data_IF_884354750758
#
_entry.id   IF_884354750758
#
_cell.length_a   1.000
_cell.length_b   1.000
_cell.length_c   1.000
_cell.angle_alpha   90.00
_cell.angle_beta   90.00
_cell.angle_gamma   90.00
#
_symmetry.space_group_name_H-M   'P 1'
#
loop_
_entity.id
_entity.type
_entity.pdbx_description
1 polymer ?
#
# COMPACT_ATOMS: atom_id res chain seq x y z
N UNK A 1 -11.81 31.32 -30.27
CA UNK A 1 -11.20 30.40 -30.20
C UNK A 1 -11.13 29.91 -29.08
N UNK A 2 -12.42 29.24 -28.59
CA UNK A 2 -12.52 28.51 -27.25
C UNK A 2 -13.57 27.77 -27.34
N UNK A 3 -13.27 26.25 -27.73
CA UNK A 3 -14.55 24.58 -27.53
C UNK A 3 -14.00 23.62 -27.61
N UNK A 4 -12.83 23.29 -26.75
CA UNK A 4 -12.86 22.31 -25.70
C UNK A 4 -12.95 22.12 -24.34
N UNK A 5 -13.78 22.72 -23.75
CA UNK A 5 -13.68 23.07 -22.80
C UNK A 5 -14.67 21.42 -21.77
N UNK A 6 -13.99 21.10 -21.23
CA UNK A 6 -13.97 19.90 -20.01
C UNK A 6 -14.84 18.64 -20.37
N UNK A 7 -14.24 17.54 -21.01
CA UNK A 7 -14.51 16.19 -21.35
C UNK A 7 -13.74 15.27 -20.45
N UNK A 8 -12.89 15.46 -19.81
CA UNK A 8 -12.30 15.00 -18.96
C UNK A 8 -12.11 15.23 -17.49
N UNK A 9 -12.89 14.68 -16.70
CA UNK A 9 -12.58 15.15 -15.09
C UNK A 9 -11.42 15.45 -14.54
N UNK A 10 -10.98 16.58 -13.51
CA UNK A 10 -9.71 16.16 -13.50
C UNK A 10 -9.72 15.00 -12.10
N UNK A 11 -10.81 14.41 -11.90
CA UNK A 11 -10.40 13.01 -10.91
C UNK A 11 -10.56 11.65 -11.60
N UNK A 12 -9.47 10.71 -10.82
CA UNK A 12 -9.48 9.48 -11.62
C UNK A 12 -10.37 8.47 -10.42
N UNK A 13 -11.08 7.80 -10.57
CA UNK A 13 -11.63 6.77 -9.99
C UNK A 13 -11.55 5.36 -10.40
N UNK A 14 -11.56 4.26 -9.28
CA UNK A 14 -11.07 3.18 -9.77
C UNK A 14 -12.06 2.32 -8.33
N UNK A 15 -13.03 1.04 -9.02
CA UNK A 15 -13.41 0.27 -8.23
C UNK A 15 -12.78 -0.58 -6.95
N UNK A 16 -11.48 -0.65 -7.19
CA UNK A 16 -10.92 -1.84 -6.48
C UNK A 16 -10.92 -1.00 -4.78
N UNK A 17 -10.82 -2.20 -4.01
CA UNK A 17 -11.02 -2.02 -2.26
C UNK A 17 -9.46 -2.50 -2.30
N UNK A 18 -8.13 -1.40 -2.30
CA UNK A 18 -6.74 -1.58 -1.94
C UNK A 18 -6.35 -1.53 -0.54
N UNK A 19 -5.80 -2.30 -0.06
CA UNK A 19 -5.37 -1.68 1.00
C UNK A 19 -3.38 -2.13 1.13
N UNK A 20 -2.75 -1.21 1.55
CA UNK A 20 -0.86 -1.36 1.04
C UNK A 20 -0.99 -2.40 2.34
N UNK A 21 -0.24 -3.19 2.42
CA UNK A 21 0.47 -4.05 3.17
C UNK A 21 1.01 -3.68 4.67
N UNK A 22 2.09 -2.19 3.89
CA UNK A 22 3.34 -2.03 4.84
C UNK A 22 2.53 -0.32 4.96
N UNK A 23 3.26 0.33 5.87
CA UNK A 23 2.90 1.48 6.23
C UNK A 23 4.28 2.60 6.08
N UNK A 24 4.43 3.49 5.84
CA UNK A 24 5.81 3.68 5.59
C UNK A 24 6.19 4.30 6.69
N UNK A 25 5.48 4.51 8.37
CA UNK A 25 6.00 4.44 9.75
C UNK A 25 5.79 3.30 10.19
N UNK A 26 6.61 2.45 10.67
CA UNK A 26 6.43 1.68 11.67
C UNK A 26 5.63 2.19 13.37
N UNK A 27 4.70 1.38 13.55
CA UNK A 27 3.49 1.78 14.44
C UNK A 27 4.49 1.57 15.94
N UNK A 28 5.39 0.79 16.26
CA UNK A 28 5.90 0.95 17.75
C UNK A 28 6.68 1.38 17.59
N UNK A 29 7.77 2.34 17.02
CA UNK A 29 8.75 3.02 17.10
C UNK A 29 8.83 4.24 16.50
N UNK A 30 7.71 4.83 15.35
CA UNK A 30 7.50 5.92 14.85
C UNK A 30 8.26 5.77 13.80
N UNK A 31 9.22 4.92 13.30
CA UNK A 31 10.75 5.54 12.59
C UNK A 31 10.04 4.84 11.11
N UNK A 32 10.71 5.58 9.69
CA UNK A 32 10.38 5.90 8.69
C UNK A 32 10.74 5.00 8.26
N UNK A 33 10.53 3.62 7.73
CA UNK A 33 10.75 2.47 7.07
C UNK A 33 11.01 2.74 5.76
N UNK A 34 12.04 2.38 4.95
CA UNK A 34 13.11 2.26 3.35
C UNK A 34 12.83 1.15 2.75
N UNK A 35 12.02 1.58 1.43
CA UNK A 35 12.24 0.15 0.81
C UNK A 35 12.90 -0.11 -0.53
N UNK A 36 13.97 1.24 -0.44
CA UNK A 36 14.50 1.36 -1.35
C UNK A 36 15.95 2.25 -0.63
N UNK A 37 17.56 1.85 -0.70
CA UNK A 37 18.11 3.03 -0.45
C UNK A 37 19.50 2.90 -1.82
N UNK A 38 19.72 4.44 -1.86
CA UNK A 38 20.63 4.13 -3.13
C UNK A 38 21.85 6.09 -2.07
N UNK A 39 22.62 6.28 -3.15
CA UNK A 39 23.34 7.42 -2.76
C UNK A 39 22.74 8.89 -2.74
N UNK A 40 21.65 8.70 -3.12
CA UNK A 40 20.56 10.03 -2.09
C UNK A 40 20.08 10.26 -1.06
N UNK A 41 19.67 8.40 -0.93
CA UNK A 41 18.90 8.08 0.32
C UNK A 41 17.77 7.13 0.45
N UNK A 42 17.27 7.22 1.28
CA UNK A 42 16.03 5.81 1.64
C UNK A 42 14.78 6.49 1.41
N UNK A 43 14.00 5.45 0.69
CA UNK A 43 12.78 5.67 0.39
C UNK A 43 12.14 4.75 0.62
N UNK A 44 10.60 4.52 0.44
CA UNK A 44 9.56 4.07 0.70
C UNK A 44 8.50 4.15 -0.66
N UNK A 45 8.90 3.54 -1.97
CA UNK A 45 8.65 3.44 -3.48
C UNK A 45 7.98 1.89 -3.66
N UNK A 46 7.99 1.14 -3.08
CA UNK A 46 8.16 -0.41 -2.96
C UNK A 46 6.23 -0.49 -2.77
N UNK A 47 5.48 -1.77 -3.14
CA UNK A 47 4.32 -1.48 -2.52
C UNK A 47 3.48 -3.11 -2.87
N UNK A 48 2.77 -4.30 -1.49
CA UNK A 48 2.18 -4.98 -2.23
C UNK A 48 0.40 -4.53 -1.67
N UNK A 49 -0.53 -3.96 -2.70
CA UNK A 49 -1.51 -3.57 -2.22
C UNK A 49 -2.36 -5.21 -2.33
N UNK A 50 -2.88 -5.35 -1.69
CA UNK A 50 -4.19 -6.70 -1.47
C UNK A 50 -6.02 -6.04 -1.36
N UNK A 51 -6.98 -6.28 -1.90
CA UNK A 51 -8.08 -6.57 -1.60
C UNK A 51 -8.57 -6.68 -0.23
N UNK A 52 -8.58 -5.53 0.23
CA UNK A 52 -9.61 -5.78 1.83
C UNK A 52 -10.80 -5.99 2.07
N UNK A 53 -11.28 -6.62 3.14
CA UNK A 53 -12.72 -6.63 3.10
C UNK A 53 -13.08 -4.90 3.62
N UNK A 54 -14.33 -4.46 3.25
CA UNK A 54 -14.82 -3.32 2.88
C UNK A 54 -15.60 -3.57 4.86
N UNK A 55 -15.17 -2.43 5.79
CA UNK A 55 -15.52 -2.51 6.87
C UNK A 55 -16.67 -1.85 6.82
N UNK A 56 -17.85 -1.80 6.71
CA UNK A 56 -18.96 -0.93 6.64
C UNK A 56 -19.11 -0.50 8.30
N UNK A 57 -18.58 0.65 8.61
CA UNK A 57 -19.06 0.54 9.93
C UNK A 57 -17.58 1.71 11.12
N UNK A 58 -17.59 3.20 10.52
CA UNK A 58 -17.14 4.25 11.47
C UNK A 58 -17.41 5.66 10.95
N UNK A 59 -18.69 5.90 11.29
CA UNK A 59 -18.96 6.99 10.66
C UNK A 59 -17.82 8.62 9.95
N UNK A 60 -18.12 9.05 9.02
CA UNK A 60 -18.02 10.71 8.42
C UNK A 60 -18.94 10.39 8.13
N UNK A 61 -19.98 11.75 7.97
CA UNK A 61 -21.16 11.79 6.64
C UNK A 61 -20.58 12.16 5.28
N UNK A 62 -20.44 11.27 4.10
CA UNK A 62 -21.05 12.11 2.78
C UNK A 62 -21.73 10.92 2.72
N UNK A 63 -23.04 11.13 1.56
CA UNK A 63 -23.61 10.35 1.06
C UNK A 63 -23.66 9.77 -0.04
N UNK A 64 -23.40 8.45 0.31
CA UNK A 64 -23.85 7.46 -0.51
C UNK A 64 -24.93 7.02 -1.14
N UNK A 65 -24.70 7.53 -2.77
CA UNK A 65 -25.29 7.69 -3.95
C UNK A 65 -25.88 5.94 -4.06
N UNK A 66 -26.87 5.11 -3.37
CA UNK A 66 -26.95 4.22 -3.74
C UNK A 66 -27.01 3.59 -5.38
N UNK A 67 -25.85 3.34 -5.75
CA UNK A 67 -26.18 3.04 -7.40
C UNK A 67 -26.23 1.05 -7.45
N UNK A 68 -27.29 0.94 -7.52
CA UNK A 68 -26.92 -0.49 -8.04
C UNK A 68 -26.49 -1.32 -8.49
N UNK A 69 -25.07 -2.17 -8.60
CA UNK A 69 -24.43 -3.14 -9.10
C UNK A 69 -24.13 -4.38 -8.02
N UNK A 70 -25.04 -5.03 -7.74
CA UNK A 70 -24.18 -6.54 -7.61
C UNK A 70 -22.81 -6.52 -6.60
N UNK A 71 -23.49 -6.52 -5.27
CA UNK A 71 -22.17 -6.65 -4.33
C UNK A 71 -22.63 -8.53 -4.57
N UNK A 72 -22.30 -9.10 -5.36
CA UNK A 72 -21.75 -10.33 -5.63
C UNK A 72 -21.18 -10.70 -4.37
N UNK A 73 -21.74 -12.15 -3.91
CA UNK A 73 -20.73 -12.89 -2.62
C UNK A 73 -19.14 -13.07 -2.94
N UNK A 74 -18.64 -11.91 -3.21
CA UNK A 74 -17.15 -12.42 -2.86
C UNK A 74 -16.75 -11.04 -2.34
N UNK A 75 -17.15 -10.65 -1.14
CA UNK A 75 -17.09 -9.87 -0.34
C UNK A 75 -15.99 -10.26 1.08
N UNK A 76 -15.29 -11.49 -0.10
CA UNK A 76 -14.24 -12.05 1.13
C UNK A 76 -13.06 -11.39 1.19
N UNK A 77 -12.65 -10.27 1.11
CA UNK A 77 -11.39 -9.80 1.12
C UNK A 77 -9.94 -10.42 1.58
N UNK A 78 -8.72 -10.37 1.50
CA UNK A 78 -7.80 -10.82 2.04
C UNK A 78 -7.62 -10.47 3.17
N UNK A 79 -7.06 -10.97 3.91
CA UNK A 79 -6.45 -10.88 5.63
C UNK A 79 -5.41 -10.99 5.54
N UNK A 80 -4.39 -10.03 6.44
CA UNK A 80 -3.03 -9.87 6.42
C UNK A 80 -2.94 -10.43 7.86
N UNK A 81 -1.74 -11.75 7.55
CA UNK A 81 -1.37 -12.92 8.85
C UNK A 81 -0.42 -11.92 9.50
N UNK A 82 0.79 -11.68 8.50
CA UNK A 82 1.83 -11.24 8.87
C UNK A 82 2.62 -10.21 7.44
N UNK A 83 3.50 -9.77 8.01
CA UNK A 83 4.77 -9.25 6.99
C UNK A 83 6.13 -8.97 7.82
N UNK A 84 7.31 -9.29 6.53
CA UNK A 84 8.68 -8.84 6.91
C UNK A 84 8.79 -7.94 7.24
N UNK A 85 9.00 -7.62 8.87
CA UNK A 85 9.51 -5.89 8.78
C UNK A 85 10.54 -5.31 8.18
N UNK A 86 10.19 -3.66 7.83
CA UNK A 86 11.42 -3.17 7.12
C UNK A 86 12.08 -2.49 7.74
N UNK A 87 13.44 -2.27 7.58
CA UNK A 87 14.54 -1.43 8.20
C UNK A 87 14.43 -0.07 7.91
N UNK A 88 14.83 0.63 8.68
CA UNK A 88 14.93 2.33 8.84
C UNK A 88 16.21 2.45 7.98
N UNK A 89 16.25 3.97 7.45
CA UNK A 89 17.51 4.30 7.13
C UNK A 89 18.72 4.41 7.40
N UNK A 90 18.61 4.26 8.90
CA UNK A 90 19.89 4.38 9.66
C UNK A 90 20.27 2.80 10.16
N UNK A 91 19.18 1.77 9.53
CA UNK A 91 19.75 0.37 9.96
C UNK A 91 20.55 -0.28 8.96
N UNK A 92 19.78 0.45 7.86
CA UNK A 92 20.72 -0.03 6.61
C UNK A 92 21.95 0.92 5.86
N UNK A 93 22.38 2.17 6.52
CA UNK A 93 23.69 2.45 7.06
C UNK A 93 24.48 1.79 7.51
N UNK A 94 24.03 1.24 8.68
CA UNK A 94 24.69 0.37 9.48
C UNK A 94 25.20 -0.73 8.66
N UNK A 95 24.87 -1.24 7.82
CA UNK A 95 25.22 -2.49 6.82
C UNK A 95 25.67 -1.82 5.34
N UNK A 96 26.67 -0.63 5.74
CA UNK A 96 27.56 0.02 4.33
C UNK A 96 26.36 0.21 3.14
N UNK A 97 25.39 0.53 3.72
CA UNK A 97 24.12 1.01 2.59
C UNK A 97 23.84 -0.39 1.82
N UNK A 98 22.91 -0.23 0.81
CA UNK A 98 22.48 -0.85 -0.51
C UNK A 98 23.04 -0.68 -2.26
N UNK A 99 23.18 -1.62 -2.85
CA UNK A 99 23.22 -2.63 -2.58
C UNK A 99 24.90 -3.20 -1.55
N UNK A 100 24.97 -4.46 -1.13
CA UNK A 100 25.96 -4.59 -0.34
C UNK A 100 26.10 -6.47 -0.55
N UNK A 101 27.06 -7.20 0.69
CA UNK A 101 27.45 -8.33 0.12
C UNK A 101 26.14 -9.43 0.64
N UNK A 102 25.45 -8.93 1.63
CA UNK A 102 25.06 -9.48 2.06
C UNK A 102 23.01 -8.77 1.15
N UNK A 103 22.87 -7.98 0.76
CA UNK A 103 21.50 -7.48 -0.35
C UNK A 103 22.27 -6.96 -1.57
N UNK A 104 21.73 -7.67 -2.50
CA UNK A 104 22.52 -7.54 -3.86
C UNK A 104 21.83 -6.68 -4.85
N UNK A 105 20.92 -5.94 -4.16
CA UNK A 105 19.93 -5.10 -5.04
C UNK A 105 19.46 -3.72 -3.66
N UNK A 106 19.44 -2.55 -4.62
CA UNK A 106 18.91 -1.36 -3.86
C UNK A 106 17.84 -1.11 -3.04
N UNK A 107 16.87 -2.32 -3.82
CA UNK A 107 15.67 -2.70 -2.96
C UNK A 107 15.46 -3.64 -2.07
N UNK A 108 14.79 -3.47 -0.72
CA UNK A 108 14.57 -4.43 -0.05
C UNK A 108 13.39 -4.81 -0.68
N UNK A 109 13.23 -6.53 -0.48
CA UNK A 109 12.00 -7.43 -0.74
C UNK A 109 10.86 -7.07 0.44
N UNK A 110 9.91 -7.05 -0.28
CA UNK A 110 8.76 -7.23 0.64
C UNK A 110 8.67 -8.60 0.61
N UNK A 111 7.13 -8.52 1.74
CA UNK A 111 6.99 -10.09 2.17
C UNK A 111 5.99 -10.20 2.98
N UNK A 112 4.85 -10.82 2.47
CA UNK A 112 3.65 -10.79 3.00
C UNK A 112 3.26 -12.37 3.01
N UNK A 113 2.21 -12.37 4.34
CA UNK A 113 1.59 -13.33 4.54
C UNK A 113 -0.09 -13.23 4.26
N UNK A 114 -0.88 -13.60 3.39
CA UNK A 114 -2.30 -13.58 3.43
C UNK A 114 -2.99 -14.78 3.13
N UNK A 115 -4.10 -14.58 3.98
CA UNK A 115 -5.15 -15.54 3.83
C UNK A 115 -6.45 -15.16 3.03
N UNK A 116 -6.86 -16.65 1.87
CA UNK A 116 -7.79 -16.36 1.42
C UNK A 116 -8.90 -16.95 2.45
N UNK A 117 -10.47 -16.09 2.39
CA UNK A 117 -10.88 -16.48 3.45
C UNK A 117 -11.79 -17.74 2.66
N UNK A 118 -12.64 -18.61 3.36
CA UNK A 118 -13.53 -19.38 2.65
C UNK A 118 -14.28 -18.98 2.17
N UNK A 119 -14.61 -19.27 0.77
CA UNK A 119 -15.86 -19.16 -0.39
C UNK A 119 -16.96 -19.86 -0.09
#
# INVERSE_FOLDING_TARGET
>A
MDTFSSRFGHTLHHALSLRSAYSPVQPDTQTSVVSSLNSEGGAMLDYIFYSSRRTEGSGSGCVRVMSCCVLSESAAGLKLLGRLCLLSEADLWSLRGLPNETFPSDHLSLIVKLQLPPV
#
